data_IF_040522727214
#
_entry.id   IF_040522727214
#
_cell.length_a   1.000
_cell.length_b   1.000
_cell.length_c   1.000
_cell.angle_alpha   90.00
_cell.angle_beta   90.00
_cell.angle_gamma   90.00
#
_symmetry.space_group_name_H-M   'P 1'
#
loop_
_entity.id
_entity.type
_entity.pdbx_description
1 polymer ?
#
# COMPACT_ATOMS: atom_id res chain seq x y z
N UNK A 1 -8.29 19.14 13.18
CA UNK A 1 -7.48 18.44 11.65
C UNK A 1 -6.55 17.58 11.74
N UNK A 2 -6.35 16.64 10.92
CA UNK A 2 -4.72 16.04 11.01
C UNK A 2 -4.63 15.75 9.54
N UNK A 3 -3.32 14.94 9.43
CA UNK A 3 -2.80 14.48 8.26
C UNK A 3 -3.74 13.92 6.82
N UNK A 4 -3.48 14.21 5.97
CA UNK A 4 -4.32 13.59 4.65
C UNK A 4 -5.45 14.27 4.01
N UNK A 5 -6.44 13.57 3.53
CA UNK A 5 -7.53 14.19 2.74
C UNK A 5 -8.92 12.96 3.57
N UNK A 6 -9.74 13.10 2.72
CA UNK A 6 -11.02 12.54 3.00
C UNK A 6 -11.15 11.44 3.39
N UNK A 7 -10.24 10.28 2.35
CA UNK A 7 -9.63 9.16 2.82
C UNK A 7 -8.17 8.36 3.02
N UNK A 8 -8.05 7.06 3.13
CA UNK A 8 -7.07 6.33 3.51
C UNK A 8 -6.55 6.44 5.10
N UNK A 9 -5.16 5.89 4.71
CA UNK A 9 -4.30 5.18 6.33
C UNK A 9 -4.02 6.65 7.15
N UNK A 10 -4.38 6.63 8.33
CA UNK A 10 -3.49 7.40 8.84
C UNK A 10 -2.61 7.19 10.06
N UNK A 11 -1.55 7.34 9.95
CA UNK A 11 -0.45 6.61 11.25
C UNK A 11 0.37 8.02 11.85
N UNK A 12 0.20 7.64 13.61
CA UNK A 12 0.92 8.50 13.83
C UNK A 12 2.43 8.31 14.38
N UNK A 13 3.76 8.98 14.44
CA UNK A 13 4.48 8.52 14.82
C UNK A 13 4.76 8.07 15.96
N UNK A 14 5.37 7.32 16.08
CA UNK A 14 5.23 6.44 17.85
C UNK A 14 5.85 7.25 18.74
N UNK A 15 6.56 7.65 18.29
CA UNK A 15 7.69 8.66 19.41
C UNK A 15 7.22 10.20 19.30
N UNK A 16 6.45 10.86 18.83
CA UNK A 16 6.18 11.77 18.62
C UNK A 16 4.43 12.19 18.03
N UNK A 17 3.73 11.39 18.92
CA UNK A 17 2.14 11.24 18.16
C UNK A 17 1.84 12.75 17.99
N UNK A 18 2.40 14.13 17.76
CA UNK A 18 2.25 15.28 17.19
C UNK A 18 2.56 15.14 15.68
N UNK A 19 3.47 14.38 14.63
CA UNK A 19 3.85 14.22 13.71
C UNK A 19 2.61 13.16 13.37
N UNK A 20 2.17 13.46 12.23
CA UNK A 20 0.56 12.58 11.55
C UNK A 20 1.36 12.39 10.06
N UNK A 21 1.14 10.86 9.86
CA UNK A 21 1.33 10.84 8.36
C UNK A 21 -0.15 10.82 7.88
N UNK A 22 -1.13 11.08 6.81
CA UNK A 22 -2.04 10.57 6.14
C UNK A 22 -1.89 10.77 4.78
N UNK A 23 -2.45 9.44 4.09
CA UNK A 23 -2.97 9.38 2.71
C UNK A 23 -4.28 9.82 2.43
N UNK A 24 -4.49 10.19 0.85
CA UNK A 24 -5.93 10.09 0.61
C UNK A 24 -5.27 9.33 -0.98
N UNK A 25 -6.79 9.80 -1.74
CA UNK A 25 -6.42 8.98 -3.10
C UNK A 25 -5.75 9.58 -3.96
N UNK A 26 -5.03 8.50 -4.84
CA UNK A 26 -4.36 9.37 -6.20
C UNK A 26 -2.71 9.21 -5.78
N UNK A 27 -2.89 8.26 -4.46
CA UNK A 27 -1.08 9.07 -4.13
C UNK A 27 -0.76 9.75 -3.33
N UNK A 28 -1.49 10.74 -2.63
CA UNK A 28 -1.50 12.23 -2.25
C UNK A 28 -1.46 11.58 -0.75
N UNK A 29 -0.45 12.57 -0.26
CA UNK A 29 0.55 12.11 1.29
C UNK A 29 0.86 12.93 2.05
N UNK A 30 0.33 12.83 3.13
CA UNK A 30 0.82 15.01 3.92
C UNK A 30 1.27 14.15 5.24
N UNK A 31 2.86 14.75 5.73
CA UNK A 31 2.54 15.03 6.96
C UNK A 31 2.08 16.47 7.50
N UNK A 32 1.75 16.28 8.82
CA UNK A 32 1.28 17.24 9.68
C UNK A 32 2.00 17.17 11.15
N UNK A 33 2.41 18.00 11.65
CA UNK A 33 2.78 18.25 12.65
C UNK A 33 1.89 19.36 13.33
N UNK A 34 1.39 18.65 14.55
CA UNK A 34 0.45 18.98 15.50
C UNK A 34 1.21 20.01 16.76
N UNK A 35 1.98 20.33 16.88
CA UNK A 35 3.12 21.10 17.87
C UNK A 35 3.45 22.82 17.48
N UNK A 36 3.03 22.46 15.58
CA UNK A 36 3.75 23.87 15.14
C UNK A 36 2.14 24.49 14.35
N UNK A 37 1.53 23.05 14.13
CA UNK A 37 0.76 23.64 12.64
C UNK A 37 1.11 23.09 11.49
N UNK A 38 2.82 23.02 10.80
CA UNK A 38 3.04 22.43 9.88
C UNK A 38 2.37 21.52 8.65
N UNK A 39 2.29 21.88 7.92
CA UNK A 39 1.84 20.50 6.84
C UNK A 39 2.76 20.52 5.30
N UNK A 40 2.99 19.10 5.14
CA UNK A 40 3.97 19.17 3.87
C UNK A 40 3.25 18.17 3.36
N UNK A 41 3.38 18.38 1.99
CA UNK A 41 3.19 17.42 1.11
C UNK A 41 4.36 16.17 0.46
N UNK A 42 4.18 14.67 0.64
CA UNK A 42 4.88 14.11 0.69
C UNK A 42 4.83 12.75 -0.37
N UNK A 43 4.24 13.19 -1.54
CA UNK A 43 3.78 12.77 -1.85
C UNK A 43 4.61 11.16 -2.61
N UNK A 44 4.55 10.32 -2.51
CA UNK A 44 5.58 8.78 -3.18
C UNK A 44 6.47 9.55 -4.41
N UNK A 45 5.42 9.86 -5.41
CA UNK A 45 5.63 9.85 -6.96
C UNK A 45 4.42 11.99 -7.13
N UNK A 46 5.23 12.65 -7.54
CA UNK A 46 4.39 13.99 -7.91
C UNK A 46 3.79 14.10 -8.77
N UNK A 47 3.20 13.25 -9.72
CA UNK A 47 2.48 12.93 -10.61
C UNK A 47 1.23 13.03 -10.38
N UNK A 48 0.07 13.42 -10.70
CA UNK A 48 -1.60 13.35 -10.46
C UNK A 48 -2.10 12.32 -11.04
N UNK A 49 -2.69 11.50 -10.94
CA UNK A 49 -3.16 10.08 -11.70
C UNK A 49 -4.68 10.44 -12.35
N UNK A 50 -5.18 11.23 -11.31
CA UNK A 50 -6.85 12.02 -11.93
C UNK A 50 -7.23 11.83 -13.05
N UNK A 51 -7.83 11.46 -13.45
CA UNK A 51 -8.78 11.56 -14.83
C UNK A 51 -8.06 10.39 -15.85
N UNK A 52 -6.73 9.62 -15.28
CA UNK A 52 -6.10 8.77 -16.53
C UNK A 52 -6.64 7.28 -15.40
N UNK A 53 -6.82 6.19 -16.71
CA UNK A 53 -6.70 4.78 -16.64
C UNK A 53 -5.74 4.19 -15.76
N UNK A 54 -5.73 3.08 -14.96
CA UNK A 54 -4.64 2.63 -14.19
C UNK A 54 -3.43 2.23 -15.02
N UNK A 55 -3.93 1.75 -16.43
CA UNK A 55 -3.45 1.34 -17.57
C UNK A 55 -2.10 2.32 -17.61
N UNK A 56 -1.89 2.92 -17.96
CA UNK A 56 -0.95 4.42 -18.39
C UNK A 56 0.18 4.58 -16.93
N UNK A 57 -0.46 4.39 -15.98
CA UNK A 57 0.11 4.77 -14.39
C UNK A 57 1.48 4.19 -14.74
N UNK A 58 2.48 4.65 -14.11
CA UNK A 58 3.90 4.18 -13.66
C UNK A 58 3.05 3.06 -12.46
N UNK A 59 2.83 4.25 -11.09
CA UNK A 59 2.20 3.76 -10.44
C UNK A 59 0.74 3.79 -9.68
N UNK A 60 0.61 2.65 -9.55
CA UNK A 60 -1.08 2.64 -9.26
C UNK A 60 -1.19 2.73 -7.37
N UNK A 61 -2.08 3.68 -7.04
CA UNK A 61 -2.32 3.92 -5.63
C UNK A 61 -3.37 3.81 -5.67
N UNK A 62 -4.06 3.08 -4.74
CA UNK A 62 -5.56 2.90 -4.51
C UNK A 62 -6.00 4.43 -3.71
N UNK A 63 -7.19 4.55 -3.40
CA UNK A 63 -7.91 5.08 -3.16
C UNK A 63 -7.95 4.88 -1.27
N UNK A 64 -7.57 4.12 -0.79
CA UNK A 64 -7.09 4.11 0.75
C UNK A 64 -5.90 2.91 0.92
N UNK A 65 -4.28 3.59 -0.09
CA UNK A 65 -3.37 2.92 0.04
C UNK A 65 -3.03 2.49 1.32
N UNK A 66 -2.03 1.19 1.65
CA UNK A 66 -1.88 1.12 2.85
C UNK A 66 -0.26 2.27 3.38
N UNK A 67 -0.65 2.45 4.30
CA UNK A 67 0.63 3.24 5.01
C UNK A 67 0.80 2.80 6.71
N UNK A 68 1.92 2.62 6.48
CA UNK A 68 2.41 2.17 7.97
C UNK A 68 3.71 2.13 8.38
N UNK A 69 3.80 2.71 9.91
CA UNK A 69 5.30 3.02 10.33
C UNK A 69 5.77 1.74 10.69
N UNK A 70 7.36 0.85 10.72
CA UNK A 70 7.91 0.16 10.88
C UNK A 70 7.76 0.03 12.57
N UNK A 71 7.75 -1.76 13.06
CA UNK A 71 7.36 -1.43 14.55
C UNK A 71 8.67 -2.09 14.75
N UNK A 72 10.16 -1.78 14.28
CA UNK A 72 11.21 -1.85 14.54
C UNK A 72 12.03 -0.75 14.28
N UNK A 73 11.34 0.79 13.98
CA UNK A 73 11.99 1.56 13.21
C UNK A 73 11.07 2.96 13.19
N UNK A 74 10.61 3.44 14.07
CA UNK A 74 10.03 4.44 14.09
C UNK A 74 9.99 5.81 13.44
N UNK A 75 11.09 5.94 12.20
CA UNK A 75 11.65 6.85 10.83
C UNK A 75 11.49 5.81 10.02
N UNK A 76 11.09 4.87 9.87
CA UNK A 76 10.87 3.74 8.50
C UNK A 76 9.54 4.06 8.05
N UNK A 77 8.72 4.44 7.17
CA UNK A 77 7.34 4.61 6.93
C UNK A 77 7.31 3.86 5.14
N UNK A 78 6.56 3.29 5.57
CA UNK A 78 6.32 2.43 4.03
C UNK A 78 4.59 3.11 3.51
N UNK A 79 4.57 3.20 2.06
CA UNK A 79 3.55 3.15 1.29
C UNK A 79 3.52 2.56 -0.13
N UNK A 80 2.37 1.97 0.09
CA UNK A 80 1.95 1.04 -1.30
C UNK A 80 1.18 1.32 -2.32
N UNK A 81 2.08 1.22 -3.74
CA UNK A 81 1.26 1.48 -4.78
C UNK A 81 1.51 -0.34 -5.27
N UNK A 82 1.36 -0.52 -6.86
CA UNK A 82 1.16 -1.50 -6.99
C UNK A 82 2.88 -1.92 -6.62
N UNK A 83 3.81 -0.89 -6.32
CA UNK A 83 4.60 -1.15 -5.78
C UNK A 83 4.87 -0.73 -4.57
N UNK A 84 5.89 -1.68 -3.20
CA UNK A 84 6.48 -1.11 -1.98
C UNK A 84 6.64 -0.10 -2.07
N UNK A 85 7.25 1.33 -1.32
CA UNK A 85 7.80 2.36 -0.97
C UNK A 85 8.03 2.31 0.20
N UNK A 86 9.59 2.85 0.69
CA UNK A 86 9.79 2.85 2.00
C UNK A 86 10.89 4.36 2.14
N UNK A 87 10.48 5.16 3.03
CA UNK A 87 11.23 6.88 2.97
C UNK A 87 11.95 6.37 4.81
N UNK A 88 12.87 6.94 5.25
CA UNK A 88 13.52 6.95 6.30
C UNK A 88 13.76 8.39 6.82
N UNK A 89 13.19 9.60 6.13
CA UNK A 89 13.66 11.10 6.30
C UNK A 89 12.11 11.68 6.54
N UNK A 90 11.19 10.91 7.03
CA UNK A 90 9.97 11.79 7.21
C UNK A 90 9.08 11.92 5.60
N UNK A 91 9.76 11.06 4.67
CA UNK A 91 9.03 11.25 3.36
C UNK A 91 10.01 12.71 2.68
N UNK A 92 11.07 13.07 2.48
CA UNK A 92 11.34 13.76 1.84
C UNK A 92 11.94 13.10 1.13
N UNK A 93 12.24 11.76 1.01
CA UNK A 93 12.79 10.86 -0.16
C UNK A 93 11.96 9.67 -0.21
N UNK A 94 11.83 8.59 -1.28
CA UNK A 94 11.36 6.96 -1.11
C UNK A 94 11.67 6.97 -2.41
N UNK A 95 12.14 5.43 -1.53
CA UNK A 95 13.13 4.36 -2.82
C UNK A 95 11.57 3.04 -3.03
N UNK A 96 12.01 2.61 -4.25
CA UNK A 96 11.47 1.80 -4.41
C UNK A 96 11.48 0.18 -3.58
N UNK A 97 10.98 -0.61 -3.40
CA UNK A 97 11.59 -1.71 -2.21
C UNK A 97 11.37 -2.92 -2.77
N UNK A 98 10.45 -2.81 -4.13
CA UNK A 98 9.88 -3.96 -4.26
C UNK A 98 9.77 -3.85 -6.10
N UNK A 99 9.58 -5.26 -6.98
CA UNK A 99 9.14 -4.88 -8.37
C UNK A 99 7.37 -4.98 -8.35
N UNK A 100 6.78 -4.84 -9.37
CA UNK A 100 5.60 -4.98 -9.29
C UNK A 100 4.89 -6.02 -8.66
N UNK A 101 3.93 -5.82 -7.60
CA UNK A 101 3.66 -6.94 -6.62
C UNK A 101 2.36 -7.26 -7.01
N UNK A 102 1.62 -7.13 -8.33
CA UNK A 102 0.40 -7.33 -8.67
C UNK A 102 0.36 -8.08 -10.09
N UNK A 103 -0.74 -8.85 -10.26
CA UNK A 103 -0.66 -9.26 -11.67
C UNK A 103 -0.51 -8.27 -12.75
N UNK A 104 -1.05 -7.40 -12.45
CA UNK A 104 -0.81 -5.71 -13.61
C UNK A 104 -1.93 -6.56 -14.79
N UNK A 105 -2.88 -7.01 -14.73
CA UNK A 105 -4.17 -7.21 -16.08
C UNK A 105 -4.55 -6.28 -16.09
N UNK A 106 -3.86 -5.53 -17.52
CA UNK A 106 -4.30 -4.41 -18.23
C UNK A 106 -5.38 -3.91 -18.95
N UNK A 107 -6.24 -5.16 -19.28
CA UNK A 107 -7.21 -5.21 -19.46
C UNK A 107 -8.93 -4.88 -18.01
N UNK A 108 -8.02 -5.05 -16.98
CA UNK A 108 -8.78 -4.71 -15.96
C UNK A 108 -8.64 -2.90 -15.34
N UNK A 109 -7.68 -2.27 -15.72
CA UNK A 109 -6.70 -1.22 -15.69
C UNK A 109 -7.54 0.03 -16.72
N UNK A 110 -8.14 -0.63 -17.64
CA UNK A 110 -8.99 0.26 -18.36
C UNK A 110 -9.74 1.67 -17.66
N UNK A 111 -9.99 2.85 -18.19
CA UNK A 111 -11.03 4.15 -17.79
C UNK A 111 -12.30 3.84 -16.87
N UNK A 112 -12.48 4.22 -16.22
CA UNK A 112 -13.52 3.92 -15.43
C UNK A 112 -14.88 5.15 -15.76
N UNK A 113 -16.03 4.67 -16.03
CA UNK A 113 -16.93 5.86 -16.18
C UNK A 113 -17.40 5.70 -17.44
N UNK A 114 -16.94 5.12 -18.65
CA UNK A 114 -17.49 4.60 -19.77
C UNK A 114 -16.98 5.92 -20.64
N UNK A 115 -17.50 6.12 -22.43
CA UNK A 115 -16.48 6.83 -23.21
C UNK A 115 -16.62 8.55 -23.05
N UNK A 116 -17.28 8.50 -22.42
CA UNK A 116 -17.87 10.04 -22.14
C UNK A 116 -17.81 10.76 -20.89
N UNK A 117 -18.25 10.50 -19.54
CA UNK A 117 -18.09 10.54 -18.16
C UNK A 117 -16.90 9.82 -17.32
N UNK A 118 -16.09 9.72 -17.55
CA UNK A 118 -14.69 9.23 -17.01
C UNK A 118 -14.36 9.65 -15.95
N UNK A 119 -14.11 8.43 -14.71
CA UNK A 119 -14.27 8.65 -13.17
C UNK A 119 -13.25 7.81 -13.25
N UNK A 120 -12.06 8.47 -13.00
CA UNK A 120 -10.98 7.93 -12.67
C UNK A 120 -10.43 8.66 -11.18
N UNK A 121 -10.70 8.03 -10.23
CA UNK A 121 -10.29 9.14 -8.65
C UNK A 121 -9.70 7.68 -7.84
N UNK A 122 -9.28 6.76 -8.42
CA UNK A 122 -8.36 5.59 -7.77
C UNK A 122 -8.93 5.27 -6.74
N UNK A 123 -10.41 4.94 -6.39
CA UNK A 123 -11.13 3.74 -6.28
C UNK A 123 -11.40 2.58 -6.71
N UNK A 124 -11.21 2.95 -8.09
CA UNK A 124 -11.42 1.96 -9.55
C UNK A 124 -10.52 1.02 -9.51
N UNK A 125 -9.30 1.56 -9.65
CA UNK A 125 -7.91 1.01 -9.88
C UNK A 125 -7.62 -0.58 -9.13
N UNK A 126 -7.05 -1.43 -10.39
CA UNK A 126 -7.05 -2.59 -9.93
C UNK A 126 -5.40 -3.36 -9.97
N UNK A 127 -4.76 -4.68 -9.83
CA UNK A 127 -3.81 -4.62 -9.73
C UNK A 127 -2.43 -3.22 -8.92
N UNK A 128 -3.56 -2.85 -7.26
CA UNK A 128 -2.84 -2.41 -6.28
C UNK A 128 -2.09 -3.46 -5.12
N UNK A 129 -1.19 -2.89 -4.54
CA UNK A 129 -1.10 -3.59 -2.99
C UNK A 129 -1.63 -2.66 -2.16
N UNK A 130 -3.21 -4.04 -1.72
CA UNK A 130 -3.89 -3.64 -1.14
C UNK A 130 -4.21 -3.87 0.47
N UNK A 131 -2.93 -4.45 0.87
CA UNK A 131 -2.92 -4.98 2.70
C UNK A 131 -1.01 -4.89 2.73
N UNK A 132 -0.82 -4.42 3.64
CA UNK A 132 0.93 -4.70 3.99
C UNK A 132 0.97 -4.77 5.37
N UNK A 133 1.85 -5.44 5.95
CA UNK A 133 2.48 -5.76 7.06
C UNK A 133 3.67 -6.36 7.77
N UNK A 134 4.99 -5.74 8.62
CA UNK A 134 5.66 -6.30 9.14
C UNK A 134 5.58 -7.33 10.04
N UNK A 135 6.49 -7.68 10.23
CA UNK A 135 6.88 -8.73 11.28
C UNK A 135 6.98 -7.97 12.68
N UNK A 136 6.25 -8.69 13.85
CA UNK A 136 6.64 -8.12 15.16
C UNK A 136 7.35 -8.38 15.55
N UNK A 137 8.61 -9.51 15.00
CA UNK A 137 9.47 -10.15 15.36
C UNK A 137 10.94 -10.18 14.87
N UNK A 138 10.65 -10.01 13.74
CA UNK A 138 12.16 -10.11 12.37
C UNK A 138 11.64 -8.67 11.62
N UNK A 139 12.45 -8.10 11.98
CA UNK A 139 13.18 -6.81 10.67
C UNK A 139 13.42 -6.82 9.87
N UNK A 140 12.55 -6.41 8.93
CA UNK A 140 12.78 -6.58 7.21
C UNK A 140 11.63 -8.33 6.67
N UNK A 141 10.91 -8.70 7.37
CA UNK A 141 10.24 -9.88 7.50
C UNK A 141 9.02 -9.04 6.84
N UNK A 142 8.70 -8.51 5.72
CA UNK A 142 7.50 -7.88 5.36
C UNK A 142 6.69 -8.42 4.14
N UNK A 143 5.50 -8.58 4.45
CA UNK A 143 4.04 -9.48 3.53
C UNK A 143 3.42 -8.36 2.98
N UNK A 144 3.29 -8.49 1.53
CA UNK A 144 2.08 -7.71 1.11
C UNK A 144 1.03 -8.28 0.28
N UNK A 145 -0.12 -7.83 0.58
CA UNK A 145 -1.29 -8.52 -0.41
C UNK A 145 -2.29 -7.66 -1.30
N UNK A 146 -2.37 -8.10 -2.64
CA UNK A 146 -2.53 -7.44 -3.43
C UNK A 146 -4.50 -7.68 -3.70
N UNK A 147 -4.70 -6.47 -4.22
CA UNK A 147 -6.32 -6.30 -4.84
C UNK A 147 -6.73 -7.56 -5.61
N UNK A 148 -5.79 -7.75 -6.51
CA UNK A 148 -5.76 -8.71 -7.76
C UNK A 148 -5.03 -10.45 -7.36
N UNK A 149 -4.85 -10.77 -5.62
CA UNK A 149 -4.77 -12.12 -5.81
C UNK A 149 -3.58 -12.05 -5.30
N UNK A 150 -2.57 -11.67 -5.22
CA UNK A 150 -1.35 -12.42 -4.96
C UNK A 150 -0.57 -11.52 -3.38
N UNK A 151 -0.05 -13.04 -3.26
CA UNK A 151 0.50 -12.49 -1.88
C UNK A 151 2.12 -12.87 -1.65
N UNK A 152 3.08 -11.91 -1.33
CA UNK A 152 3.91 -11.77 -1.10
C UNK A 152 4.65 -11.86 -0.22
N UNK A 153 5.84 -12.24 0.33
CA UNK A 153 6.89 -11.79 1.03
C UNK A 153 8.65 -11.40 1.23
N UNK A 154 8.80 -10.40 1.69
CA UNK A 154 10.34 -10.44 1.72
C UNK A 154 10.78 -10.60 3.15
N UNK A 155 12.14 -11.13 3.16
CA UNK A 155 12.66 -11.63 4.16
C UNK A 155 14.17 -10.94 4.59
N UNK A 156 13.90 -10.03 3.69
CA UNK A 156 15.47 -8.68 3.80
C UNK A 156 15.12 -7.37 3.52
N UNK A 157 14.18 -6.80 3.87
CA UNK A 157 13.69 -5.45 3.81
C UNK A 157 12.85 -5.29 2.86
N UNK A 158 13.35 -5.54 1.41
CA UNK A 158 13.01 -5.53 0.19
C UNK A 158 13.64 -5.93 -0.80
N UNK A 159 14.93 -6.49 -0.76
CA UNK A 159 15.95 -6.24 -1.36
C UNK A 159 15.45 -7.50 -2.61
N UNK A 160 14.41 -8.71 -1.69
CA UNK A 160 14.05 -10.00 -2.50
C UNK A 160 12.72 -10.08 -1.86
N UNK A 161 11.85 -10.46 -2.86
CA UNK A 161 10.89 -11.02 -2.88
C UNK A 161 10.06 -11.88 -3.47
N UNK A 162 9.54 -12.99 -2.64
CA UNK A 162 8.83 -14.51 -2.91
C UNK A 162 7.02 -14.58 -2.89
N UNK A 163 6.72 -14.85 -4.20
CA UNK A 163 5.31 -15.03 -4.15
C UNK A 163 4.75 -16.61 -3.55
N UNK A 164 4.06 -16.44 -2.50
CA UNK A 164 4.21 -17.37 -1.32
C UNK A 164 2.08 -17.72 -1.58
N UNK A 165 1.52 -17.12 -2.59
CA UNK A 165 0.07 -17.00 -2.77
C UNK A 165 -0.09 -18.59 -2.22
N UNK A 166 -1.36 -19.20 -1.75
CA UNK A 166 -1.35 -20.11 -0.94
C UNK A 166 -2.49 -20.53 -2.60
N UNK A 167 -1.72 -21.85 -2.96
CA UNK A 167 -2.48 -22.42 -4.66
C UNK A 167 -2.90 -23.80 -3.74
N UNK A 168 -3.76 -24.28 -4.69
CA UNK A 168 -4.75 -25.94 -4.13
C UNK A 168 -5.84 -25.57 -4.28
N UNK A 169 -6.83 -26.46 -4.54
CA UNK A 169 -8.11 -26.75 -4.52
C UNK A 169 -8.84 -26.77 -3.17
N UNK A 170 -8.54 -27.23 -2.35
CA UNK A 170 -8.71 -27.28 -0.56
C UNK A 170 -8.38 -26.00 -0.08
N UNK A 171 -7.60 -25.33 -0.32
CA UNK A 171 -6.88 -24.01 0.82
C UNK A 171 -6.30 -22.95 0.13
N UNK A 172 -6.29 -23.31 -1.22
CA UNK A 172 -6.10 -22.17 -2.02
C UNK A 172 -6.61 -20.78 -2.19
N UNK A 173 -6.55 -19.61 -2.58
CA UNK A 173 -6.75 -18.43 -2.87
C UNK A 173 -7.55 -18.87 -4.35
N UNK A 174 -8.59 -18.12 -4.34
CA UNK A 174 -9.27 -18.06 -6.36
C UNK A 174 -8.07 -17.08 -6.78
N UNK A 175 -8.23 -16.93 -8.30
CA UNK A 175 -6.98 -16.32 -8.85
C UNK A 175 -7.07 -14.51 -8.68
N UNK A 176 -8.16 -14.19 -8.97
CA UNK A 176 -8.57 -13.07 -9.14
C UNK A 176 -9.73 -12.57 -7.74
N UNK A 177 -8.97 -12.52 -6.40
CA UNK A 177 -9.23 -12.58 -5.31
C UNK A 177 -8.73 -11.34 -4.60
N UNK A 178 -9.45 -10.45 -3.83
CA UNK A 178 -8.92 -9.07 -3.01
C UNK A 178 -8.31 -9.70 -1.70
N UNK A 179 -6.96 -9.49 -1.49
CA UNK A 179 -6.54 -9.62 -0.26
C UNK A 179 -6.91 -7.99 0.48
N UNK A 180 -7.77 -7.97 1.40
CA UNK A 180 -8.43 -7.07 2.23
C UNK A 180 -7.47 -6.92 3.49
N UNK A 181 -7.20 -7.74 3.90
CA UNK A 181 -6.26 -7.56 5.43
C UNK A 181 -5.63 -8.54 5.36
N UNK A 182 -4.28 -8.13 5.79
CA UNK A 182 -3.01 -8.84 6.29
C UNK A 182 -2.74 -8.82 7.46
N UNK A 183 -2.18 -9.76 8.74
CA UNK A 183 -1.39 -9.40 9.98
C UNK A 183 -0.19 -10.52 10.16
N UNK A 184 0.41 -10.21 10.34
CA UNK A 184 1.68 -10.95 10.61
C UNK A 184 1.38 -11.40 12.36
N UNK A 185 1.85 -12.89 12.16
CA UNK A 185 1.37 -13.33 13.61
C UNK A 185 2.13 -12.82 14.32
N UNK A 186 1.45 -12.65 15.37
CA UNK A 186 1.74 -12.36 16.60
C UNK A 186 2.80 -12.75 17.65
N UNK A 187 2.97 -14.43 17.44
CA UNK A 187 3.51 -15.35 17.98
C UNK A 187 4.73 -16.33 17.02
N UNK A 188 4.46 -16.16 16.10
CA UNK A 188 5.35 -16.92 14.78
C UNK A 188 5.74 -16.31 14.41
N UNK A 189 7.51 -16.47 14.09
CA UNK A 189 8.58 -15.67 13.38
C UNK A 189 8.00 -16.36 11.83
N UNK A 190 7.49 -15.62 10.34
CA UNK A 190 7.57 -15.57 9.19
C UNK A 190 5.57 -16.35 9.10
N UNK A 191 5.11 -16.56 10.50
CA UNK A 191 3.62 -16.44 10.13
C UNK A 191 2.38 -15.15 9.51
N UNK A 192 1.12 -15.42 9.09
CA UNK A 192 0.75 -14.17 8.47
C UNK A 192 -0.81 -14.77 8.49
N UNK A 193 -1.79 -14.02 9.02
CA UNK A 193 -3.25 -14.19 8.72
C UNK A 193 -3.41 -13.74 8.22
N UNK A 194 -4.25 -13.87 6.82
CA UNK A 194 -5.19 -13.05 6.20
C UNK A 194 -6.42 -13.11 5.68
N UNK A 195 -7.69 -12.56 5.39
CA UNK A 195 -8.31 -12.04 4.84
C UNK A 195 -8.84 -11.69 3.72
N UNK A 196 -9.60 -12.56 2.62
CA UNK A 196 -9.53 -12.16 1.00
C UNK A 196 -11.09 -12.20 0.82
N UNK A 197 -11.39 -11.28 0.06
CA UNK A 197 -13.08 -11.25 -1.01
C UNK A 197 -12.92 -11.31 -2.18
N UNK A 198 -14.07 -12.31 -2.38
CA UNK A 198 -13.81 -12.57 -3.78
C UNK A 198 -14.70 -11.97 -4.97
N UNK A 199 -15.17 -10.89 -4.68
CA UNK A 199 -16.28 -10.14 -5.31
C UNK A 199 -15.66 -8.78 -5.18
N UNK A 200 -14.99 -8.54 -6.23
CA UNK A 200 -14.33 -6.71 -6.58
C UNK A 200 -15.26 -6.35 -7.77
#
# INVERSE_FOLDING_TARGET
>A
PTAGGESGHVVAHPDNPDIVYGGSYGGYLIRYDHGNGDTRAINVWPDNPMGWGAAELKYRFNWNFPLMISPHDPDTLYAAANVLFKTTDAGQTWQAISPDLTRNIKEKQVSSGGPITQDNTSVEYYGTIFAVAESLFEKGVIWTGSDDGLVYISRDGGQNWEDVTPTGRSNGLPKDIQINSIEAHPYDAGGLYLAATAYK
#
